data_IF_026035264934
#
_entry.id   IF_026035264934
#
_cell.length_a   1.000
_cell.length_b   1.000
_cell.length_c   1.000
_cell.angle_alpha   90.00
_cell.angle_beta   90.00
_cell.angle_gamma   90.00
#
_symmetry.space_group_name_H-M   'P 1'
#
loop_
_entity.id
_entity.type
_entity.pdbx_description
1 polymer ?
#
# COMPACT_ATOMS: atom_id res chain seq x y z
N UNK A 1 -6.90 32.91 7.36
CA UNK A 1 -7.30 31.80 6.84
C UNK A 1 -7.14 30.59 7.05
N UNK A 2 -7.42 29.57 8.43
CA UNK A 2 -7.20 28.44 8.10
C UNK A 2 -7.42 27.14 7.43
N UNK A 3 -6.50 26.70 6.71
CA UNK A 3 -7.01 25.83 5.50
C UNK A 3 -8.16 24.87 6.14
N UNK A 4 -9.39 24.72 5.36
CA UNK A 4 -10.26 24.12 5.56
C UNK A 4 -9.50 22.59 4.96
N UNK A 5 -9.77 21.45 5.90
CA UNK A 5 -8.99 20.19 5.10
C UNK A 5 -8.88 20.05 4.12
N UNK A 6 -7.79 19.54 3.57
CA UNK A 6 -7.33 19.07 2.43
C UNK A 6 -7.12 17.24 2.87
N UNK A 7 -7.90 16.24 2.42
CA UNK A 7 -7.64 14.99 2.44
C UNK A 7 -7.55 13.88 0.91
N UNK A 8 -7.30 13.72 1.18
CA UNK A 8 -7.23 12.70 -0.20
C UNK A 8 -7.45 11.39 0.09
N UNK A 9 -8.17 10.58 -0.85
CA UNK A 9 -9.29 9.02 -0.94
C UNK A 9 -7.82 8.25 -1.62
N UNK A 10 -6.93 7.43 -1.64
CA UNK A 10 -6.03 6.50 -2.81
C UNK A 10 -6.82 5.40 -2.42
N UNK A 11 -7.04 5.40 -4.16
CA UNK A 11 -7.66 3.54 -4.31
C UNK A 11 -5.97 3.11 -5.06
N UNK A 12 -5.56 1.72 -4.54
CA UNK A 12 -4.70 1.10 -4.61
C UNK A 12 -5.11 -0.05 -5.45
N UNK A 13 -4.70 -0.69 -6.74
CA UNK A 13 -5.03 -1.85 -7.55
C UNK A 13 -2.98 -2.67 -7.52
N UNK A 14 -3.24 -3.46 -6.66
CA UNK A 14 -1.91 -4.69 -7.15
C UNK A 14 -2.25 -5.85 -7.97
N UNK A 15 -1.62 -5.82 -9.16
CA UNK A 15 -1.27 -7.32 -10.09
C UNK A 15 0.02 -7.77 -10.40
N UNK A 16 -0.36 -8.93 -9.57
CA UNK A 16 0.96 -9.68 -9.89
C UNK A 16 0.70 -10.22 -11.19
N UNK A 17 1.89 -10.43 -12.21
CA UNK A 17 1.81 -10.69 -13.31
C UNK A 17 2.20 -11.92 -13.22
N UNK A 18 3.16 -12.62 -12.40
CA UNK A 18 3.76 -13.83 -12.21
C UNK A 18 2.89 -14.84 -11.19
N UNK A 19 2.98 -14.46 -9.98
CA UNK A 19 2.37 -15.79 -9.00
C UNK A 19 1.75 -15.28 -7.61
N UNK A 20 0.94 -15.31 -7.00
CA UNK A 20 0.55 -14.63 -5.83
C UNK A 20 1.32 -13.88 -4.83
N UNK A 21 1.19 -12.67 -4.79
CA UNK A 21 1.72 -11.96 -3.43
C UNK A 21 1.19 -11.94 -2.75
N UNK A 22 1.84 -11.26 -1.75
CA UNK A 22 1.14 -10.80 -0.36
C UNK A 22 1.65 -9.02 -0.69
N UNK A 23 0.24 -8.51 -0.45
CA UNK A 23 0.74 -6.94 -0.62
C UNK A 23 0.12 -6.15 0.49
N UNK A 24 1.06 -5.11 0.81
CA UNK A 24 0.22 -4.41 2.11
C UNK A 24 0.39 -2.87 1.77
N UNK A 25 -0.57 -1.70 2.03
CA UNK A 25 -0.30 -0.28 2.62
C UNK A 25 -0.03 0.14 4.50
N UNK A 26 1.50 0.87 4.37
CA UNK A 26 1.39 0.76 5.85
C UNK A 26 1.75 1.99 5.75
N UNK A 27 2.23 2.84 6.43
CA UNK A 27 3.07 4.21 7.24
C UNK A 27 4.25 3.98 7.11
N UNK A 28 5.55 4.87 7.03
CA UNK A 28 6.65 4.82 7.08
C UNK A 28 7.08 4.07 8.65
N UNK A 29 6.66 3.92 9.96
CA UNK A 29 7.19 2.99 11.01
C UNK A 29 6.54 1.38 10.31
N UNK A 30 5.38 1.46 9.52
CA UNK A 30 5.00 -0.52 9.26
C UNK A 30 6.32 -0.47 8.39
N UNK A 31 6.64 0.42 7.04
CA UNK A 31 7.31 0.25 6.46
C UNK A 31 8.94 -0.36 7.09
N UNK A 32 9.64 0.68 7.90
CA UNK A 32 10.66 0.45 8.82
C UNK A 32 10.61 -0.99 9.08
N UNK A 33 9.41 -0.90 10.13
CA UNK A 33 9.06 -2.49 11.07
C UNK A 33 9.31 -3.93 10.22
N UNK A 34 8.46 -3.50 8.75
CA UNK A 34 8.89 -4.62 7.60
C UNK A 34 10.47 -5.00 7.31
N UNK A 35 10.62 -3.84 7.12
CA UNK A 35 12.28 -3.63 5.98
C UNK A 35 13.45 -4.63 7.37
N UNK A 36 12.70 -4.36 8.85
CA UNK A 36 14.12 -4.46 10.00
C UNK A 36 13.67 -6.26 10.49
N UNK A 37 12.36 -7.13 9.58
CA UNK A 37 12.01 -8.31 10.06
C UNK A 37 11.14 -8.24 10.99
N UNK A 38 10.56 -6.94 11.58
CA UNK A 38 9.68 -6.94 12.62
C UNK A 38 8.29 -7.00 12.43
N UNK A 39 7.13 -7.39 13.28
CA UNK A 39 5.95 -7.13 12.89
C UNK A 39 5.62 -5.91 12.57
N UNK A 40 4.21 -5.15 11.87
CA UNK A 40 3.78 -4.51 11.55
C UNK A 40 2.36 -4.26 11.20
N UNK A 41 2.20 -2.99 11.03
CA UNK A 41 0.68 -2.39 11.30
C UNK A 41 0.50 -2.24 9.61
N UNK A 42 -0.58 -2.14 8.96
CA UNK A 42 -0.91 -1.95 7.64
C UNK A 42 -2.42 -1.76 7.39
N UNK A 43 -2.67 -0.67 6.92
CA UNK A 43 -4.01 0.42 6.35
C UNK A 43 -5.00 -0.82 5.64
N UNK A 44 -4.31 -1.29 4.62
CA UNK A 44 -4.89 -2.48 3.78
C UNK A 44 -3.84 -3.37 3.53
N UNK A 45 -4.51 -4.47 2.87
CA UNK A 45 -3.54 -5.35 2.14
C UNK A 45 -4.15 -7.20 2.31
N UNK A 46 -3.99 -8.08 1.16
CA UNK A 46 -4.13 -8.99 1.28
C UNK A 46 -2.75 -9.74 1.12
N UNK A 47 -3.00 -11.47 1.24
CA UNK A 47 -1.80 -12.03 1.34
C UNK A 47 -2.33 -13.19 0.28
N UNK A 48 -1.13 -13.54 -0.52
CA UNK A 48 -1.41 -15.11 -1.94
C UNK A 48 -2.45 -14.78 -2.60
N UNK A 49 -2.63 -13.11 -3.04
CA UNK A 49 -3.50 -13.33 -4.14
C UNK A 49 -2.69 -12.59 -5.50
N UNK A 50 -3.22 -13.35 -6.27
CA UNK A 50 -3.19 -12.73 -7.62
C UNK A 50 -3.19 -11.03 -7.90
N UNK A 51 -4.03 -10.44 -7.37
CA UNK A 51 -4.29 -9.29 -7.68
C UNK A 51 -5.58 -8.87 -6.26
N UNK A 52 -5.60 -7.58 -5.97
CA UNK A 52 -6.49 -6.96 -4.91
C UNK A 52 -6.50 -5.53 -5.20
N UNK A 53 -7.60 -4.63 -4.81
CA UNK A 53 -8.12 -3.36 -4.58
C UNK A 53 -7.82 -3.13 -3.44
N UNK A 54 -7.85 -2.21 -3.07
CA UNK A 54 -8.23 -1.07 -1.71
C UNK A 54 -8.45 0.13 -1.84
N UNK A 55 -9.47 0.84 -1.20
CA UNK A 55 -9.43 2.03 -0.54
C UNK A 55 -9.17 2.54 0.32
N UNK A 56 -8.48 3.97 0.50
CA UNK A 56 -8.30 4.31 2.06
C UNK A 56 -7.85 5.61 2.18
N UNK A 57 -8.27 6.28 3.19
CA UNK A 57 -8.10 7.82 3.27
C UNK A 57 -6.82 8.62 3.78
N UNK A 58 -6.09 9.01 3.08
CA UNK A 58 -4.88 9.15 4.00
C UNK A 58 -4.76 11.17 4.15
N UNK A 59 -4.76 10.72 5.71
CA UNK A 59 -4.93 12.36 5.85
C UNK A 59 -3.27 13.09 7.22
N UNK A 60 -2.40 12.39 6.75
CA UNK A 60 -0.92 12.73 7.42
C UNK A 60 -0.76 13.23 6.24
N UNK A 61 0.72 14.38 6.92
CA UNK A 61 1.12 14.45 5.51
C UNK A 61 2.45 14.39 5.00
N UNK A 62 2.53 12.81 5.55
CA UNK A 62 3.78 12.55 4.89
C UNK A 62 3.44 11.60 3.48
N UNK A 63 4.39 10.45 3.23
CA UNK A 63 3.64 9.58 2.17
C UNK A 63 3.28 8.07 3.06
N UNK A 64 2.64 7.82 2.22
CA UNK A 64 2.45 5.70 2.70
C UNK A 64 3.76 5.12 1.90
N UNK A 65 3.27 3.65 1.90
CA UNK A 65 4.38 3.06 1.51
C UNK A 65 3.59 1.83 0.90
N UNK A 66 3.41 1.08 -0.36
CA UNK A 66 2.98 0.08 -0.48
C UNK A 66 3.94 -0.71 -0.84
N UNK A 67 3.86 -2.13 0.03
CA UNK A 67 4.62 -3.45 -0.15
C UNK A 67 4.34 -4.40 -0.95
N UNK A 68 5.24 -4.86 -1.79
CA UNK A 68 4.61 -6.31 -2.46
C UNK A 68 5.76 -7.03 -1.94
N UNK A 69 5.39 -8.43 -1.37
CA UNK A 69 6.17 -9.34 -0.44
C UNK A 69 6.25 -10.10 -2.06
N UNK A 70 7.59 -10.84 -2.08
CA UNK A 70 7.85 -12.45 -2.56
C UNK A 70 7.82 -13.23 -1.29
N UNK A 71 6.85 -13.85 -1.46
CA UNK A 71 6.84 -15.60 0.31
C UNK A 71 7.87 -16.42 -0.83
N UNK A 72 8.28 -16.47 -2.07
CA UNK A 72 8.97 -17.14 -2.98
C UNK A 72 10.23 -17.20 -3.16
N UNK A 73 10.99 -17.25 -2.57
CA UNK A 73 12.49 -16.68 -2.68
C UNK A 73 13.27 -17.58 -3.91
N UNK A 74 12.45 -18.78 -4.60
CA UNK A 74 12.91 -19.35 -5.74
C UNK A 74 12.44 -18.65 -6.87
N UNK A 75 11.87 -17.91 -7.04
CA UNK A 75 10.80 -16.95 -8.27
C UNK A 75 11.00 -15.51 -8.35
N UNK A 76 11.44 -14.94 -8.91
CA UNK A 76 10.46 -13.41 -9.46
C UNK A 76 9.86 -13.26 -9.60
N UNK A 77 9.73 -11.88 -9.09
CA UNK A 77 7.81 -11.49 -9.12
C UNK A 77 8.11 -10.40 -10.09
N UNK A 78 7.01 -9.89 -11.19
CA UNK A 78 6.59 -8.45 -11.62
C UNK A 78 5.37 -8.45 -11.16
N UNK A 79 5.25 -7.55 -10.81
CA UNK A 79 3.71 -6.89 -9.99
C UNK A 79 3.49 -5.12 -10.32
N UNK A 80 1.88 -5.30 -11.42
CA UNK A 80 1.68 -3.64 -11.68
C UNK A 80 1.34 -3.19 -10.62
N UNK A 81 1.26 -1.82 -10.00
CA UNK A 81 0.47 -1.23 -9.12
C UNK A 81 -0.02 0.11 -9.33
N UNK A 82 -0.40 0.21 -9.57
CA UNK A 82 -2.05 1.31 -9.82
C UNK A 82 -2.43 2.28 -8.56
N UNK A 83 -1.90 3.32 -8.70
CA UNK A 83 -2.47 4.26 -7.66
C UNK A 83 -3.09 5.59 -8.17
N UNK A 84 -4.34 5.48 -7.93
CA UNK A 84 -5.99 7.02 -8.21
C UNK A 84 -6.03 7.10 -6.94
N UNK A 85 -6.01 8.94 -7.08
CA UNK A 85 -5.94 10.05 -5.61
C UNK A 85 -6.87 10.57 -6.29
N UNK A 86 -7.85 10.87 -5.34
CA UNK A 86 -8.99 12.27 -5.27
C UNK A 86 -8.87 12.91 -4.11
N UNK A 87 -8.63 13.98 -4.13
CA UNK A 87 -8.50 14.72 -2.84
C UNK A 87 -9.52 15.95 -2.98
N UNK A 88 -10.16 16.14 -2.02
CA UNK A 88 -10.97 16.69 -1.46
C UNK A 88 -10.92 18.54 -0.66
N UNK A 89 -11.47 19.48 -0.99
CA UNK A 89 -11.10 20.52 -0.53
C UNK A 89 -12.52 20.91 0.35
N UNK A 90 -12.22 20.71 2.10
CA UNK A 90 -13.07 21.62 2.78
C UNK A 90 -13.89 22.35 2.70
#
# INVERSE_FOLDING_TARGET
>A
TIPKYKWCHYDIDVESLSWPVDWYVTDYTGYLNYKNGRGFSYYCGEAQVQGGNCGFDWIKSDKFYVLVVNNNDAKQITAEVQVNETCYTG
#
